data_IF_795044190041
#
_entry.id   IF_795044190041
#
_cell.length_a   1.000
_cell.length_b   1.000
_cell.length_c   1.000
_cell.angle_alpha   90.00
_cell.angle_beta   90.00
_cell.angle_gamma   90.00
#
_symmetry.space_group_name_H-M   'P 1'
#
loop_
_entity.id
_entity.type
_entity.pdbx_description
1 polymer ?
#
# COMPACT_ATOMS: atom_id res chain seq x y z
N UNK A 1 -1.40 16.69 -31.72
CA UNK A 1 -0.37 17.73 -31.24
C UNK A 1 0.23 16.63 -30.78
N UNK A 2 1.65 16.75 -31.47
CA UNK A 2 2.93 16.22 -31.31
C UNK A 2 3.40 16.73 -30.15
N UNK A 3 3.86 16.82 -29.16
CA UNK A 3 4.12 17.55 -27.91
C UNK A 3 6.12 16.43 -28.38
N UNK A 4 6.85 17.22 -29.42
CA UNK A 4 8.35 17.00 -29.36
C UNK A 4 8.91 17.25 -27.73
N UNK A 5 8.89 15.90 -27.15
CA UNK A 5 9.61 16.03 -25.74
C UNK A 5 11.12 16.94 -26.17
N UNK A 6 11.29 17.76 -25.78
CA UNK A 6 12.91 18.56 -25.70
C UNK A 6 13.78 17.64 -25.11
N UNK A 7 14.76 17.39 -26.26
CA UNK A 7 15.94 16.30 -25.50
C UNK A 7 16.77 17.15 -24.27
N UNK A 8 16.84 16.19 -23.19
CA UNK A 8 17.48 16.32 -21.83
C UNK A 8 18.78 17.02 -22.13
N UNK A 9 19.27 18.32 -21.54
CA UNK A 9 20.17 19.53 -22.00
C UNK A 9 21.50 18.39 -21.44
N UNK A 10 22.55 18.81 -22.23
CA UNK A 10 23.80 18.02 -21.56
C UNK A 10 24.45 18.93 -20.34
N UNK A 11 24.52 18.48 -19.47
CA UNK A 11 24.67 18.95 -17.95
C UNK A 11 23.64 19.46 -16.82
N UNK A 12 22.42 18.78 -16.97
CA UNK A 12 21.74 18.66 -16.20
C UNK A 12 21.93 17.39 -15.55
N UNK A 13 21.66 17.95 -14.20
CA UNK A 13 21.46 16.57 -13.05
C UNK A 13 20.11 15.83 -13.33
N UNK A 14 20.40 14.53 -13.71
CA UNK A 14 19.38 13.69 -14.21
C UNK A 14 19.07 13.42 -12.86
N UNK A 15 19.52 13.40 -12.02
CA UNK A 15 19.00 12.67 -10.34
C UNK A 15 17.96 13.59 -10.20
N UNK A 16 18.17 15.01 -10.26
CA UNK A 16 16.90 16.23 -9.73
C UNK A 16 15.83 16.21 -11.01
N UNK A 17 15.82 15.99 -12.10
CA UNK A 17 15.14 15.24 -12.75
C UNK A 17 14.17 14.50 -12.32
N UNK A 18 14.95 12.97 -12.18
CA UNK A 18 13.95 12.12 -11.46
C UNK A 18 13.82 11.90 -10.59
N UNK A 19 13.92 12.81 -9.48
CA UNK A 19 13.55 13.08 -8.33
C UNK A 19 12.24 13.87 -7.97
N UNK A 20 11.91 14.32 -9.49
CA UNK A 20 10.57 15.17 -9.15
C UNK A 20 9.43 14.14 -10.08
N UNK A 21 8.67 13.83 -8.92
CA UNK A 21 7.88 12.40 -9.16
C UNK A 21 6.86 12.70 -10.36
N UNK A 22 6.47 14.00 -10.68
CA UNK A 22 5.43 14.58 -11.94
C UNK A 22 6.63 14.16 -13.22
N UNK A 23 7.48 14.32 -13.26
CA UNK A 23 8.75 13.78 -14.46
C UNK A 23 7.63 12.49 -15.47
N UNK A 24 7.60 13.18 -17.23
CA UNK A 24 6.84 11.97 -17.41
C UNK A 24 7.62 10.59 -17.96
N UNK A 25 6.68 9.78 -18.43
CA UNK A 25 7.20 8.53 -18.84
C UNK A 25 8.65 8.56 -19.80
N UNK A 26 8.39 9.45 -20.98
CA UNK A 26 9.22 9.78 -21.71
C UNK A 26 10.24 10.41 -21.66
N UNK A 27 10.46 11.03 -20.91
CA UNK A 27 11.52 12.10 -20.29
C UNK A 27 12.60 10.78 -19.43
N UNK A 28 11.94 9.65 -18.57
CA UNK A 28 12.65 9.00 -17.86
C UNK A 28 13.40 7.99 -18.99
N UNK A 29 12.48 7.94 -19.71
CA UNK A 29 13.05 6.27 -20.90
C UNK A 29 14.33 6.76 -21.76
N UNK A 30 14.28 8.41 -22.35
CA UNK A 30 15.33 9.01 -22.37
C UNK A 30 16.56 9.19 -21.65
N UNK A 31 16.39 9.31 -19.98
CA UNK A 31 17.34 9.27 -19.31
C UNK A 31 17.83 8.18 -19.03
N UNK A 32 17.42 6.34 -19.59
CA UNK A 32 17.95 5.29 -19.61
C UNK A 32 18.87 5.23 -20.45
N UNK A 33 18.45 6.03 -22.01
CA UNK A 33 19.25 5.77 -22.93
C UNK A 33 20.08 6.85 -22.92
N UNK A 34 20.76 7.22 -21.86
CA UNK A 34 21.83 7.91 -21.81
C UNK A 34 22.92 7.33 -21.43
N UNK A 35 24.33 7.72 -21.90
CA UNK A 35 25.85 6.98 -22.33
C UNK A 35 26.09 6.83 -21.03
N UNK A 36 26.01 8.10 -19.80
CA UNK A 36 26.75 8.41 -18.64
C UNK A 36 25.72 7.44 -17.68
N UNK A 37 25.09 6.85 -17.93
CA UNK A 37 23.59 6.45 -16.45
C UNK A 37 24.75 6.09 -15.26
N UNK A 38 24.42 6.35 -14.14
CA UNK A 38 24.94 6.67 -12.88
C UNK A 38 23.85 5.28 -11.87
N UNK A 39 24.23 4.60 -11.34
CA UNK A 39 23.74 3.87 -10.31
C UNK A 39 22.76 4.18 -9.78
N UNK A 40 22.72 5.69 -9.39
CA UNK A 40 21.75 6.03 -8.50
C UNK A 40 20.73 6.76 -9.08
N UNK A 41 20.79 7.10 -10.55
CA UNK A 41 19.67 7.22 -11.24
C UNK A 41 19.09 6.23 -11.75
N UNK A 42 19.84 5.05 -11.91
CA UNK A 42 18.95 3.81 -12.13
C UNK A 42 17.79 3.83 -11.11
N UNK A 43 18.73 3.88 -9.98
CA UNK A 43 18.06 3.58 -8.37
C UNK A 43 16.70 4.35 -8.11
N UNK A 44 16.66 5.65 -8.57
CA UNK A 44 15.51 6.75 -8.17
C UNK A 44 14.69 6.09 -9.63
N UNK A 45 14.97 6.07 -10.68
CA UNK A 45 13.93 5.61 -11.81
C UNK A 45 13.23 3.74 -10.94
N UNK A 46 14.00 3.60 -10.40
CA UNK A 46 13.44 2.30 -10.34
C UNK A 46 11.92 2.45 -9.59
N UNK A 47 12.11 3.73 -8.61
CA UNK A 47 11.21 3.80 -7.45
C UNK A 47 10.34 5.07 -7.90
N UNK A 48 10.13 5.37 -8.91
CA UNK A 48 9.44 6.89 -9.89
C UNK A 48 8.33 5.92 -10.05
N UNK A 49 7.07 6.61 -9.92
CA UNK A 49 5.46 5.93 -10.35
C UNK A 49 5.31 5.90 -11.89
N UNK A 50 6.04 6.71 -12.77
CA UNK A 50 5.94 6.76 -14.01
C UNK A 50 6.67 6.09 -15.02
N UNK A 51 7.76 5.21 -14.31
CA UNK A 51 8.81 4.04 -14.56
C UNK A 51 7.94 3.04 -16.01
N UNK A 52 8.44 2.68 -16.75
CA UNK A 52 7.99 1.65 -18.04
C UNK A 52 8.55 0.65 -18.01
N UNK A 53 8.01 -0.43 -18.17
CA UNK A 53 8.43 -1.79 -18.37
C UNK A 53 9.41 -2.03 -18.96
N UNK A 54 8.96 -1.00 -20.53
CA UNK A 54 9.24 -1.70 -21.91
C UNK A 54 11.06 -0.97 -21.60
N UNK A 55 10.89 0.37 -21.34
CA UNK A 55 12.40 0.88 -20.97
C UNK A 55 13.17 -0.28 -20.06
N UNK A 56 12.79 -0.40 -18.72
CA UNK A 56 13.58 -1.06 -17.97
C UNK A 56 13.79 -2.80 -18.70
N UNK A 57 13.00 -2.97 -19.36
CA UNK A 57 13.38 -3.94 -19.90
C UNK A 57 14.68 -4.09 -21.00
N UNK A 58 14.86 -3.25 -21.73
CA UNK A 58 15.57 -2.44 -22.39
C UNK A 58 17.12 -2.44 -21.69
N UNK A 59 17.11 -1.58 -20.92
CA UNK A 59 17.85 -1.10 -19.87
C UNK A 59 18.55 -2.72 -19.32
N UNK A 60 17.78 -3.44 -19.06
CA UNK A 60 18.02 -5.04 -18.38
C UNK A 60 18.93 -5.80 -19.45
N UNK A 61 18.17 -5.76 -20.51
CA UNK A 61 18.84 -6.85 -21.68
C UNK A 61 20.72 -6.42 -21.52
N UNK A 62 20.92 -5.33 -21.50
CA UNK A 62 22.22 -4.72 -22.19
C UNK A 62 22.96 -4.29 -20.86
N UNK A 63 22.63 -4.11 -19.21
CA UNK A 63 22.81 -4.00 -18.52
C UNK A 63 24.32 -4.62 -18.09
N UNK A 64 25.66 -3.73 -17.61
CA UNK A 64 27.18 -4.13 -17.65
C UNK A 64 27.43 -3.61 -16.04
N UNK A 65 28.57 -3.91 -15.61
CA UNK A 65 29.02 -3.47 -14.18
C UNK A 65 27.72 -2.82 -13.11
N UNK A 66 28.19 -2.26 -12.74
CA UNK A 66 27.74 -1.29 -11.62
C UNK A 66 25.82 -1.00 -11.94
N UNK A 67 25.54 -0.99 -12.71
CA UNK A 67 23.98 -0.79 -13.00
C UNK A 67 23.39 -2.22 -13.14
N UNK A 68 23.90 -3.19 -13.86
CA UNK A 68 23.38 -4.61 -13.34
C UNK A 68 23.56 -5.36 -12.46
N UNK A 69 24.50 -4.73 -11.07
CA UNK A 69 24.48 -4.35 -9.78
C UNK A 69 23.49 -4.50 -8.75
N UNK A 70 22.88 -3.08 -9.66
CA UNK A 70 21.94 -2.70 -8.73
C UNK A 70 20.54 -3.30 -9.47
N UNK A 71 20.50 -3.21 -10.85
CA UNK A 71 19.35 -4.10 -11.24
C UNK A 71 18.71 -5.99 -10.58
N UNK A 72 20.30 -6.40 -10.27
CA UNK A 72 20.16 -7.83 -9.42
C UNK A 72 19.64 -7.65 -8.14
N UNK A 73 20.52 -6.45 -7.43
CA UNK A 73 20.06 -6.17 -5.62
C UNK A 73 18.71 -6.04 -6.08
N UNK A 74 17.74 -5.51 -7.22
CA UNK A 74 16.81 -4.62 -6.83
C UNK A 74 15.77 -5.54 -7.35
N UNK A 75 15.63 -7.09 -7.49
CA UNK A 75 14.59 -8.18 -7.94
C UNK A 75 13.16 -7.76 -7.58
N UNK A 76 12.67 -7.34 -6.49
CA UNK A 76 11.51 -7.21 -5.78
C UNK A 76 10.81 -6.07 -6.57
N UNK A 77 11.54 -5.50 -6.43
CA UNK A 77 11.53 -4.02 -7.32
C UNK A 77 11.19 -4.30 -8.80
N UNK A 78 11.50 -5.23 -9.52
CA UNK A 78 11.72 -4.88 -10.85
C UNK A 78 10.63 -6.17 -11.23
N UNK A 79 10.10 -6.80 -10.27
CA UNK A 79 9.15 -7.79 -10.12
C UNK A 79 7.74 -7.00 -10.48
N UNK A 80 7.74 -5.48 -10.72
CA UNK A 80 6.24 -4.95 -11.29
C UNK A 80 6.59 -4.79 -12.42
N UNK A 81 7.65 -5.36 -13.01
CA UNK A 81 7.83 -5.54 -14.85
C UNK A 81 8.00 -6.94 -14.92
N UNK A 82 7.79 -7.73 -15.58
CA UNK A 82 7.71 -9.23 -15.83
C UNK A 82 8.97 -9.05 -17.10
N UNK A 83 8.50 -8.67 -18.13
CA UNK A 83 9.45 -8.26 -19.04
C UNK A 83 11.12 -7.96 -18.80
N UNK A 84 11.38 -6.95 -17.99
CA UNK A 84 12.28 -6.71 -17.13
C UNK A 84 13.50 -7.61 -16.56
N UNK A 85 12.47 -8.22 -15.73
CA UNK A 85 13.18 -9.66 -15.66
C UNK A 85 13.28 -10.74 -16.22
N UNK A 86 12.97 -10.82 -17.42
CA UNK A 86 12.80 -11.96 -18.51
C UNK A 86 14.06 -11.95 -19.15
N UNK A 87 13.99 -10.03 -19.69
CA UNK A 87 15.29 -9.84 -20.34
C UNK A 87 16.76 -9.81 -19.51
N UNK A 88 16.58 -9.23 -18.10
CA UNK A 88 17.61 -9.50 -17.45
C UNK A 88 18.36 -11.02 -17.30
N UNK A 89 17.33 -12.06 -17.19
CA UNK A 89 17.69 -13.38 -17.67
C UNK A 89 18.43 -13.75 -18.39
N UNK A 90 17.88 -13.10 -20.21
CA UNK A 90 18.80 -13.78 -21.07
C UNK A 90 19.96 -12.26 -21.25
N UNK A 91 20.34 -11.20 -20.41
CA UNK A 91 21.43 -10.41 -20.80
C UNK A 91 23.08 -11.68 -20.41
N UNK A 92 23.50 -11.26 -21.26
CA UNK A 92 25.01 -12.39 -21.10
C UNK A 92 25.91 -12.38 -20.37
N UNK A 93 25.78 -10.70 -19.46
CA UNK A 93 26.50 -10.63 -18.36
C UNK A 93 26.12 -11.14 -16.92
N UNK A 94 25.08 -11.43 -16.60
CA UNK A 94 24.47 -12.23 -15.66
C UNK A 94 24.74 -13.47 -15.35
N UNK A 95 26.20 -13.31 -14.10
CA UNK A 95 26.23 -14.55 -13.82
C UNK A 95 25.09 -15.98 -13.64
N UNK A 96 25.59 -16.89 -14.07
CA UNK A 96 24.88 -17.80 -14.38
C UNK A 96 23.94 -18.96 -12.49
N UNK A 97 25.06 -18.58 -11.37
CA UNK A 97 24.48 -18.72 -10.52
C UNK A 97 23.40 -17.74 -10.07
N UNK A 98 23.08 -16.54 -10.25
CA UNK A 98 21.91 -15.36 -10.28
C UNK A 98 20.60 -16.05 -10.94
N UNK A 99 20.58 -16.76 -12.32
CA UNK A 99 19.51 -17.83 -12.88
C UNK A 99 18.43 -17.97 -12.10
N UNK A 100 18.58 -18.96 -11.04
CA UNK A 100 17.97 -19.89 -9.97
C UNK A 100 16.50 -18.55 -9.71
N UNK A 101 17.66 -17.66 -9.06
CA UNK A 101 16.72 -16.25 -8.50
C UNK A 101 16.03 -15.82 -9.21
N UNK A 102 16.56 -15.07 -10.19
CA UNK A 102 15.91 -14.71 -11.40
C UNK A 102 14.43 -15.20 -12.07
N UNK A 103 14.52 -16.74 -12.25
CA UNK A 103 13.54 -17.74 -12.19
C UNK A 103 12.33 -17.78 -11.14
N UNK A 104 12.73 -17.70 -9.87
CA UNK A 104 11.76 -17.62 -9.02
C UNK A 104 11.12 -16.29 -9.03
N UNK A 105 11.63 -15.13 -9.35
CA UNK A 105 11.40 -13.29 -9.02
C UNK A 105 10.05 -13.61 -10.06
N UNK A 106 11.07 -14.15 -11.04
CA UNK A 106 9.79 -14.28 -12.71
C UNK A 106 8.19 -14.55 -12.21
N UNK A 107 8.59 -16.34 -11.72
CA UNK A 107 7.68 -16.99 -11.49
C UNK A 107 6.57 -16.47 -10.33
N UNK A 108 7.15 -15.65 -9.74
CA UNK A 108 6.62 -14.71 -8.38
C UNK A 108 5.44 -13.60 -8.74
N UNK A 109 6.51 -12.96 -9.93
CA UNK A 109 5.87 -11.21 -10.86
C UNK A 109 4.74 -11.87 -11.90
N UNK A 110 5.22 -13.37 -12.23
CA UNK A 110 3.94 -14.08 -13.05
C UNK A 110 2.54 -14.04 -12.54
N UNK A 111 2.80 -14.67 -11.70
CA UNK A 111 1.34 -14.79 -10.81
C UNK A 111 0.99 -14.05 -10.39
N UNK A 112 1.45 -12.96 -9.38
CA UNK A 112 0.90 -11.57 -9.34
C UNK A 112 0.28 -10.74 -10.18
N UNK A 113 0.77 -11.18 -11.65
CA UNK A 113 0.21 -10.62 -12.40
C UNK A 113 -1.16 -10.94 -12.95
N UNK A 114 -1.45 -11.96 -12.84
CA UNK A 114 -2.17 -13.37 -13.03
C UNK A 114 -2.92 -13.30 -12.48
N UNK A 115 -3.12 -13.06 -10.77
CA UNK A 115 -3.80 -13.06 -9.77
C UNK A 115 -4.52 -11.50 -9.54
N UNK A 116 -3.86 -10.38 -10.01
CA UNK A 116 -4.13 -9.12 -10.65
C UNK A 116 -5.06 -8.86 -11.84
N UNK A 117 -4.53 -9.59 -12.74
CA UNK A 117 -5.85 -10.02 -13.80
C UNK A 117 -7.04 -10.23 -13.28
N UNK A 118 -7.47 -11.44 -12.32
CA UNK A 118 -8.31 -12.03 -12.42
C UNK A 118 -9.23 -10.96 -11.53
N UNK A 119 -8.44 -10.41 -10.48
CA UNK A 119 -9.33 -9.57 -9.52
C UNK A 119 -10.19 -8.48 -10.66
N UNK A 120 -8.89 -8.15 -11.59
CA UNK A 120 -9.71 -6.73 -12.33
C UNK A 120 -11.10 -7.42 -13.13
N UNK A 121 -11.34 -8.48 -13.20
CA UNK A 121 -11.95 -8.77 -14.18
C UNK A 121 -13.41 -9.22 -13.55
N UNK A 122 -12.64 -9.64 -12.05
CA UNK A 122 -13.88 -9.67 -11.21
C UNK A 122 -14.81 -8.82 -10.83
N UNK A 123 -13.92 -7.53 -10.29
CA UNK A 123 -14.15 -6.12 -10.32
C UNK A 123 -15.14 -5.43 -11.33
N UNK A 124 -14.60 -5.41 -12.65
CA UNK A 124 -15.56 -5.14 -13.77
C UNK A 124 -17.00 -5.92 -13.56
N UNK A 125 -16.77 -7.21 -13.31
CA UNK A 125 -18.06 -8.10 -13.73
C UNK A 125 -18.84 -7.67 -12.20
N UNK A 126 -18.51 -7.53 -11.09
CA UNK A 126 -19.45 -7.08 -9.86
C UNK A 126 -19.85 -6.17 -9.72
N UNK A 127 -18.96 -4.78 -10.63
CA UNK A 127 -19.64 -3.59 -10.89
C UNK A 127 -20.91 -3.45 -11.53
N UNK A 128 -20.97 -4.21 -12.12
CA UNK A 128 -22.41 -4.52 -13.64
C UNK A 128 -23.78 -5.05 -13.47
N UNK A 129 -23.25 -5.90 -11.94
CA UNK A 129 -24.39 -6.55 -11.33
C UNK A 129 -25.59 -5.37 -10.81
N UNK A 130 -26.71 -5.88 -10.73
CA UNK A 130 -27.86 -5.37 -10.78
C UNK A 130 -27.96 -5.30 -8.33
N UNK A 131 -27.90 -4.55 -7.99
CA UNK A 131 -28.09 -4.43 -6.38
C UNK A 131 -28.68 -5.65 -6.17
N UNK A 132 -29.61 -6.20 -6.16
CA UNK A 132 -30.30 -7.84 -5.50
C UNK A 132 -29.15 -8.73 -6.34
N UNK A 133 -28.49 -8.48 -6.80
CA UNK A 133 -27.67 -10.02 -7.42
C UNK A 133 -26.04 -9.35 -6.18
N UNK A 134 -25.66 -8.22 -6.17
CA UNK A 134 -24.81 -7.73 -5.10
C UNK A 134 -25.24 -8.36 -3.75
N UNK A 135 -26.49 -8.06 -3.57
CA UNK A 135 -26.78 -8.30 -2.00
C UNK A 135 -26.75 -9.68 -2.35
N UNK A 136 -27.04 -10.68 -3.25
CA UNK A 136 -26.45 -12.20 -2.85
C UNK A 136 -25.42 -12.89 -2.96
N UNK A 137 -24.83 -11.94 -3.54
CA UNK A 137 -22.83 -12.00 -3.64
C UNK A 137 -22.51 -11.85 -2.22
N UNK A 138 -22.93 -10.97 -1.43
CA UNK A 138 -22.32 -10.30 -0.31
C UNK A 138 -22.67 -11.51 0.92
N UNK A 139 -23.78 -11.98 0.65
CA UNK A 139 -24.24 -13.48 1.51
C UNK A 139 -22.98 -14.56 1.65
N UNK A 140 -23.39 -15.34 -0.22
CA UNK A 140 -22.29 -16.26 -0.55
C UNK A 140 -21.43 -16.04 -1.07
N UNK A 141 -20.81 -15.08 -1.60
CA UNK A 141 -19.77 -14.45 -1.90
C UNK A 141 -18.02 -15.33 -1.54
N UNK A 142 -17.00 -15.18 -2.06
CA UNK A 142 -15.92 -15.58 -1.60
C UNK A 142 -15.01 -14.48 -0.94
N UNK A 143 -14.12 -14.52 -0.53
CA UNK A 143 -13.64 -13.32 0.17
C UNK A 143 -13.08 -12.53 -0.84
N UNK A 144 -12.62 -12.65 -2.28
CA UNK A 144 -12.62 -11.58 -3.28
C UNK A 144 -13.71 -10.90 -3.55
N UNK A 145 -14.84 -11.63 -3.77
CA UNK A 145 -16.46 -10.81 -3.86
C UNK A 145 -16.42 -9.87 -3.00
N UNK A 146 -16.43 -10.46 -1.72
CA UNK A 146 -17.06 -9.42 -0.40
C UNK A 146 -15.76 -8.43 -0.30
N UNK A 147 -15.02 -8.31 -0.43
CA UNK A 147 -13.48 -7.45 -0.55
C UNK A 147 -13.48 -6.39 -1.48
N UNK A 148 -14.60 -6.74 -2.94
CA UNK A 148 -15.07 -5.63 -3.92
C UNK A 148 -16.15 -5.40 -3.50
N UNK A 149 -17.59 -5.71 -2.89
CA UNK A 149 -18.90 -5.03 -2.57
C UNK A 149 -18.84 -4.43 -1.12
N UNK A 150 -17.94 -4.32 -0.17
CA UNK A 150 -17.80 -4.03 1.06
C UNK A 150 -17.04 -2.18 0.34
N UNK A 151 -16.68 -1.94 -0.59
CA UNK A 151 -16.66 -0.84 -1.23
C UNK A 151 -17.60 -0.33 -2.16
N UNK A 152 -18.87 -0.88 -2.31
CA UNK A 152 -19.77 -0.68 -3.35
C UNK A 152 -20.28 1.26 -2.98
N UNK A 153 -20.83 1.72 -3.50
CA UNK A 153 -21.42 3.00 -3.51
C UNK A 153 -22.85 2.32 -3.26
N UNK A 154 -23.25 1.51 -2.72
CA UNK A 154 -24.64 1.29 -2.46
C UNK A 154 -24.70 0.79 -0.64
N UNK A 155 -24.70 1.53 0.05
CA UNK A 155 -24.83 1.83 1.31
C UNK A 155 -25.47 0.42 1.96
N UNK A 156 -26.59 -0.47 1.31
CA UNK A 156 -27.07 -1.71 1.89
C UNK A 156 -26.28 -3.05 1.23
N UNK A 157 -25.30 -3.02 -0.34
CA UNK A 157 -24.77 -3.80 -0.23
C UNK A 157 -23.44 -3.76 0.76
N UNK A 158 -22.72 -2.86 0.74
CA UNK A 158 -21.55 -2.74 2.07
C UNK A 158 -21.93 -3.28 3.14
N UNK A 159 -22.94 -2.88 3.63
CA UNK A 159 -23.76 -3.16 5.22
C UNK A 159 -23.89 -5.14 5.23
N UNK A 160 -24.41 -4.89 4.28
CA UNK A 160 -24.77 -6.83 3.98
C UNK A 160 -23.49 -7.25 3.89
N UNK A 161 -22.59 -7.05 2.85
CA UNK A 161 -21.00 -7.80 2.77
C UNK A 161 -20.29 -7.73 4.65
N UNK A 162 -20.04 -6.63 5.20
CA UNK A 162 -19.92 -7.06 6.93
C UNK A 162 -20.17 -7.29 7.93
N UNK A 163 -21.67 -7.50 7.78
CA UNK A 163 -22.58 -8.00 8.41
C UNK A 163 -22.70 -9.75 8.03
N UNK A 164 -21.69 -10.16 7.09
CA UNK A 164 -22.10 -11.91 6.46
C UNK A 164 -21.12 -12.63 7.56
N UNK A 165 -21.92 -13.65 7.82
CA UNK A 165 -21.38 -14.69 8.80
C UNK A 165 -20.17 -15.70 8.57
N UNK A 166 -20.07 -15.67 6.77
CA UNK A 166 -18.79 -15.60 6.70
C UNK A 166 -17.47 -15.17 6.78
N UNK A 167 -17.79 -13.69 6.88
CA UNK A 167 -16.70 -12.52 6.80
C UNK A 167 -15.64 -12.97 8.01
N UNK A 168 -14.62 -13.01 7.94
CA UNK A 168 -13.32 -13.30 9.01
C UNK A 168 -12.48 -12.00 9.33
N UNK A 169 -12.43 -12.46 11.05
CA UNK A 169 -11.14 -11.73 11.84
C UNK A 169 -10.35 -10.60 10.82
N UNK A 170 -9.30 -11.44 10.19
CA UNK A 170 -8.99 -11.00 9.01
C UNK A 170 -9.31 -9.82 7.89
N UNK A 171 -10.29 -10.00 7.23
CA UNK A 171 -10.95 -9.23 6.66
C UNK A 171 -11.65 -8.16 7.29
N UNK A 172 -12.37 -7.76 8.71
CA UNK A 172 -12.28 -7.33 9.22
C UNK A 172 -11.46 -6.23 9.22
N UNK A 173 -10.46 -7.11 10.09
CA UNK A 173 -9.00 -5.73 9.96
C UNK A 173 -8.68 -5.57 9.09
N UNK A 174 -8.53 -6.05 7.57
CA UNK A 174 -8.12 -5.40 6.48
C UNK A 174 -9.19 -4.16 6.08
N UNK A 175 -10.30 -4.34 6.54
CA UNK A 175 -11.72 -3.36 6.49
C UNK A 175 -11.18 -2.00 7.46
N UNK A 176 -11.08 -2.43 8.48
CA UNK A 176 -10.51 -1.19 9.51
C UNK A 176 -9.35 -0.66 8.76
N UNK A 177 -8.51 -1.06 7.87
CA UNK A 177 -7.39 0.27 7.82
C UNK A 177 -7.74 0.81 6.19
N UNK A 178 -9.00 0.30 5.59
CA UNK A 178 -9.03 0.89 3.88
C UNK A 178 -9.64 2.25 4.34
N UNK A 179 -9.28 2.96 3.55
CA UNK A 179 -10.05 4.33 3.19
C UNK A 179 -10.81 5.20 2.12
N UNK A 180 -11.02 3.68 1.99
CA UNK A 180 -12.07 3.67 0.58
C UNK A 180 -13.02 2.77 0.86
N UNK A 181 -13.95 2.74 2.43
CA UNK A 181 -14.95 2.44 2.64
C UNK A 181 -16.03 3.40 3.39
N UNK A 182 -17.08 3.27 3.35
CA UNK A 182 -18.50 3.73 3.78
C UNK A 182 -18.13 3.85 5.26
N UNK A 183 -18.27 5.19 5.80
CA UNK A 183 -18.47 5.46 6.96
C UNK A 183 -19.38 4.25 7.85
N UNK A 184 -20.49 3.60 7.21
CA UNK A 184 -21.31 3.13 8.33
C UNK A 184 -21.18 1.78 8.24
N UNK A 185 -19.76 1.14 7.26
CA UNK A 185 -18.78 -0.08 7.50
C UNK A 185 -18.09 0.53 8.71
N UNK A 186 -17.68 1.33 8.65
CA UNK A 186 -16.56 1.51 9.92
C UNK A 186 -17.15 1.58 11.07
N UNK A 187 -18.79 2.68 11.13
CA UNK A 187 -19.50 2.92 12.73
C UNK A 187 -19.95 1.46 12.73
N UNK A 188 -20.12 0.22 12.25
CA UNK A 188 -20.33 -1.03 11.98
C UNK A 188 -19.75 -2.01 13.10
N UNK A 189 -18.30 -1.82 12.50
CA UNK A 189 -17.42 -2.75 12.81
C UNK A 189 -17.27 -2.35 13.98
N UNK A 190 -16.82 -0.94 14.51
CA UNK A 190 -16.61 0.00 16.05
C UNK A 190 -17.74 -0.55 17.41
N UNK A 191 -19.17 -0.41 16.57
CA UNK A 191 -20.27 -0.99 17.28
C UNK A 191 -20.25 -2.24 17.50
N UNK A 192 -19.33 -3.01 16.72
CA UNK A 192 -19.76 -4.72 17.44
C UNK A 192 -18.96 -4.97 18.22
N UNK A 193 -19.64 -5.87 19.21
CA UNK A 193 -18.84 -6.42 20.46
C UNK A 193 -17.62 -7.32 20.55
N UNK A 194 -17.87 -7.71 19.28
CA UNK A 194 -16.80 -9.36 19.06
C UNK A 194 -15.84 -8.20 18.32
N UNK A 195 -15.49 -7.37 17.49
CA UNK A 195 -14.51 -6.80 16.65
C UNK A 195 -13.74 -5.47 17.94
N UNK A 196 -14.58 -5.14 19.11
CA UNK A 196 -14.47 -3.75 20.14
C UNK A 196 -13.38 -5.29 20.99
N UNK A 197 -13.14 -5.89 21.10
CA UNK A 197 -12.80 -7.12 21.83
C UNK A 197 -10.97 -7.33 21.14
N UNK A 198 -11.02 -7.50 19.94
CA UNK A 198 -9.95 -7.35 19.29
C UNK A 198 -9.24 -5.93 19.30
N UNK A 199 -7.88 -6.06 19.92
CA UNK A 199 -6.58 -4.61 19.80
C UNK A 199 -6.31 -4.50 18.99
N UNK A 200 -6.26 -5.37 17.69
CA UNK A 200 -5.49 -4.59 16.65
C UNK A 200 -6.81 -3.82 15.56
N UNK A 201 -8.05 -4.58 15.69
CA UNK A 201 -9.19 -4.03 14.57
C UNK A 201 -9.15 -2.51 15.59
N UNK A 202 -9.25 -2.16 16.95
CA UNK A 202 -9.21 -0.72 17.50
C UNK A 202 -8.28 0.07 17.15
N UNK A 203 -6.86 -0.42 16.96
CA UNK A 203 -6.09 0.00 16.89
C UNK A 203 -6.18 0.52 15.24
N UNK A 204 -6.48 0.16 14.14
CA UNK A 204 -6.69 0.10 12.88
C UNK A 204 -7.74 1.23 12.60
N UNK A 205 -9.15 1.46 13.42
CA UNK A 205 -9.91 2.20 13.47
C UNK A 205 -9.75 3.54 13.77
N UNK A 206 -8.88 3.42 15.00
CA UNK A 206 -8.33 5.10 15.80
C UNK A 206 -7.34 5.28 14.36
N UNK A 207 -6.38 4.63 13.58
CA UNK A 207 -5.67 5.42 12.68
C UNK A 207 -6.06 5.39 11.55
N UNK A 208 -7.63 4.50 11.66
CA UNK A 208 -8.24 5.43 9.87
C UNK A 208 -8.51 6.73 10.22
N UNK A 209 -8.75 7.62 9.24
CA UNK A 209 -8.93 9.26 9.15
C UNK A 209 -10.48 9.07 8.68
N UNK A 210 -10.93 8.18 8.00
CA UNK A 210 -12.36 7.86 7.92
C UNK A 210 -13.46 7.58 8.97
N UNK A 211 -12.49 7.02 9.60
CA UNK A 211 -13.32 6.39 11.33
C UNK A 211 -13.91 7.77 11.58
N UNK A 212 -15.17 7.84 12.14
CA UNK A 212 -16.43 8.86 12.81
C UNK A 212 -15.75 9.46 13.81
N UNK A 213 -15.22 10.33 14.17
CA UNK A 213 -14.32 10.84 15.40
C UNK A 213 -15.17 10.76 16.57
N UNK A 214 -16.71 10.62 17.00
CA UNK A 214 -17.30 10.18 17.62
C UNK A 214 -17.41 8.44 18.29
N UNK A 215 -16.96 8.45 17.37
CA UNK A 215 -17.11 6.50 16.29
C UNK A 215 -15.47 6.23 17.53
N UNK A 216 -14.62 6.82 17.00
CA UNK A 216 -13.36 6.62 17.80
C UNK A 216 -12.85 6.94 19.09
N UNK A 217 -13.60 8.26 19.80
CA UNK A 217 -13.34 8.49 20.98
C UNK A 217 -14.16 7.29 22.21
N UNK A 218 -15.36 6.60 21.26
CA UNK A 218 -15.53 5.77 22.28
C UNK A 218 -15.03 3.92 22.17
N UNK A 219 -13.80 3.99 21.03
CA UNK A 219 -13.15 2.69 21.38
C UNK A 219 -12.57 2.89 22.32
N UNK A 220 -12.02 1.87 23.39
CA UNK A 220 -11.20 2.14 24.13
C UNK A 220 -10.03 2.18 24.37
N UNK A 221 -9.53 3.30 24.06
CA UNK A 221 -8.15 3.86 23.63
C UNK A 221 -7.14 3.72 24.76
N UNK A 222 -7.82 3.82 26.18
CA UNK A 222 -7.38 3.30 27.27
C UNK A 222 -6.60 1.94 27.09
N UNK A 223 -6.55 1.11 26.32
CA UNK A 223 -6.36 -0.70 26.12
C UNK A 223 -5.05 -0.44 25.31
N UNK A 224 -4.61 0.62 24.85
CA UNK A 224 -3.93 0.55 23.91
C UNK A 224 -2.08 0.37 24.65
N UNK A 225 -1.40 0.11 24.84
CA UNK A 225 -0.32 -0.05 25.25
C UNK A 225 0.84 2.11 24.73
N UNK A 226 1.36 2.09 25.78
CA UNK A 226 2.29 3.43 25.48
C UNK A 226 2.75 3.34 24.19
N UNK A 227 3.39 2.51 23.73
CA UNK A 227 3.85 3.01 22.13
C UNK A 227 3.01 3.43 21.46
N UNK A 228 1.72 1.86 21.47
CA UNK A 228 0.70 2.21 20.44
C UNK A 228 0.17 3.32 20.81
N UNK A 229 -0.27 4.00 21.80
CA UNK A 229 -0.51 5.77 22.51
C UNK A 229 0.76 6.57 22.06
N UNK A 230 2.06 6.76 21.70
CA UNK A 230 2.92 7.57 21.52
C UNK A 230 2.97 7.03 19.76
N UNK A 231 2.79 6.32 19.18
CA UNK A 231 2.42 6.10 17.28
C UNK A 231 1.05 6.91 17.42
N UNK A 232 0.01 6.32 17.58
CA UNK A 232 -1.09 7.57 17.45
C UNK A 232 -0.66 9.17 17.51
N UNK A 233 0.13 9.45 18.83
CA UNK A 233 -0.09 10.62 19.30
C UNK A 233 0.63 11.46 18.43
N UNK A 234 1.77 10.77 17.63
CA UNK A 234 2.32 11.64 16.54
C UNK A 234 2.26 11.21 15.19
N UNK A 235 1.31 10.55 14.41
CA UNK A 235 0.75 10.41 13.83
C UNK A 235 0.26 11.91 13.31
N UNK A 236 0.29 12.12 11.92
CA UNK A 236 -0.01 13.49 10.91
C UNK A 236 -1.25 12.61 9.82
N UNK A 237 -1.58 11.48 10.36
CA UNK A 237 -2.46 11.32 9.19
C UNK A 237 -3.92 10.88 10.11
N UNK A 238 -4.17 10.99 11.25
CA UNK A 238 -5.47 10.24 12.44
C UNK A 238 -5.66 12.14 12.41
N UNK A 239 -7.25 12.28 12.74
CA UNK A 239 -7.87 13.27 12.91
C UNK A 239 -7.18 13.97 14.90
N UNK A 240 -6.89 15.01 14.70
CA UNK A 240 -5.74 15.81 15.87
C UNK A 240 -6.72 15.68 17.10
N UNK A 241 -7.95 15.53 17.48
CA UNK A 241 -8.68 15.30 18.64
C UNK A 241 -8.54 13.36 19.06
N UNK A 242 -8.30 12.25 18.10
CA UNK A 242 -7.49 11.13 18.25
C UNK A 242 -6.22 11.20 18.85
N UNK A 243 -5.14 11.88 18.41
CA UNK A 243 -3.59 12.22 18.91
C UNK A 243 -3.95 13.07 20.01
N UNK A 244 -4.93 13.85 20.55
CA UNK A 244 -4.52 14.66 21.58
C UNK A 244 -4.83 13.41 22.51
N UNK A 245 -6.37 12.90 22.56
CA UNK A 245 -6.54 11.93 22.90
C UNK A 245 -5.74 10.68 23.72
N UNK A 246 -4.98 10.26 22.54
CA UNK A 246 -3.35 9.47 23.14
C UNK A 246 -2.65 9.94 23.83
N UNK A 247 -2.21 10.86 23.55
CA UNK A 247 -1.27 11.80 24.31
C UNK A 247 -1.75 11.89 26.32
N UNK A 248 -3.19 12.53 26.00
CA UNK A 248 -3.84 12.45 27.62
C UNK A 248 -3.89 11.99 28.08
N UNK A 249 -3.75 10.32 27.31
CA UNK A 249 -3.79 8.53 27.96
C UNK A 249 -2.35 8.51 28.82
N UNK A 250 -1.09 9.10 27.24
CA UNK A 250 -0.06 9.14 28.06
C UNK A 250 0.73 9.28 29.24
N UNK A 251 0.03 11.43 29.19
CA UNK A 251 0.20 12.07 30.05
C UNK A 251 -0.17 11.89 32.25
N UNK A 252 -1.59 10.89 31.61
CA UNK A 252 -2.10 10.58 33.04
C UNK A 252 -1.31 9.09 33.65
N UNK A 253 -0.69 8.46 32.34
CA UNK A 253 -0.45 7.23 32.90
C UNK A 253 1.14 7.83 33.74
N UNK A 254 2.08 8.99 32.61
CA UNK A 254 3.47 8.49 33.28
C UNK A 254 2.78 9.58 34.60
N UNK A 255 2.03 10.12 35.08
CA UNK A 255 1.88 11.01 36.27
C UNK A 255 1.42 10.10 37.33
N UNK A 256 1.10 8.89 36.85
CA UNK A 256 0.60 8.00 37.65
C UNK A 256 1.56 7.02 37.99
N UNK A 257 2.36 6.64 37.37
CA UNK A 257 3.94 5.78 37.58
C UNK A 257 5.35 6.79 38.11
N UNK A 258 4.75 8.30 38.47
CA UNK A 258 5.55 9.20 39.00
C UNK A 258 5.95 9.01 40.59
N UNK A 259 6.48 8.41 41.54
CA UNK A 259 6.16 8.21 42.83
C UNK A 259 5.86 9.27 43.46
N UNK A 260 5.11 9.87 43.95
CA UNK A 260 4.83 10.94 44.84
C UNK A 260 5.93 11.68 45.52
N UNK A 261 6.63 12.69 45.37
CA UNK A 261 7.44 12.99 46.40
C UNK A 261 6.65 13.31 47.56
N UNK A 262 7.25 12.67 48.22
CA UNK A 262 6.65 13.35 50.01
C UNK A 262 7.00 14.44 50.35
N UNK A 263 5.99 15.22 50.23
CA UNK A 263 6.36 16.38 51.24
C UNK A 263 6.51 16.24 52.44
N UNK A 264 7.35 15.49 53.21
CA UNK A 264 7.97 16.14 54.89
C UNK A 264 7.69 17.60 54.98
N UNK A 265 7.01 17.96 56.09
CA UNK A 265 7.61 18.14 56.77
C UNK A 265 6.49 18.20 58.14
#
# INVERSE_FOLDING_TARGET
>A
MNTETEPVPAGTDLLTIVQNQKTPTEVLEQILEHPALAPEVVIAILRHPNSSGRAMALLAESATGPILDVLLGSLERLGRWVEALEALLRNPNVPEVKHPTLQQAITAAKKREAEGGKIKSLLLRVKELPAGQKLALAKKGNKDVRMILIKDSNDMVAMETVSSSRITDGEILSISTMRDVSEKVLRYIANNRKYRQNKQIILALLSNPHTPVGVSLSLGINTLTDRELSDLAKSKNIPGVISRAAKSVLDRRKAASSPGGGGGD
#
